data_IF_346599462320
#
_entry.id   IF_346599462320
#
_cell.length_a   1.000
_cell.length_b   1.000
_cell.length_c   1.000
_cell.angle_alpha   90.00
_cell.angle_beta   90.00
_cell.angle_gamma   90.00
#
_symmetry.space_group_name_H-M   'P 1'
#
loop_
_entity.id
_entity.type
_entity.pdbx_description
1 polymer ?
#
# COMPACT_ATOMS: atom_id res chain seq x y z
N UNK A 1 42.57 -5.33 0.49
CA UNK A 1 41.72 -6.78 1.41
C UNK A 1 41.62 -6.67 2.86
N UNK A 2 43.19 -6.51 3.32
CA UNK A 2 42.85 -6.16 4.91
C UNK A 2 42.34 -4.80 5.47
N UNK A 3 42.39 -3.44 4.73
CA UNK A 3 41.68 -2.36 5.23
C UNK A 3 40.53 -2.36 4.62
N UNK A 4 39.84 -3.04 3.76
CA UNK A 4 38.76 -2.49 4.36
C UNK A 4 37.27 -3.30 5.40
N UNK A 5 38.33 -4.65 6.23
CA UNK A 5 37.46 -5.19 6.99
C UNK A 5 37.93 -4.54 8.24
N UNK A 6 39.38 -3.86 8.35
CA UNK A 6 39.77 -2.91 9.26
C UNK A 6 38.62 -1.88 9.25
N UNK A 7 38.42 -0.98 8.48
CA UNK A 7 37.23 0.06 8.34
C UNK A 7 35.97 -0.36 8.89
N UNK A 8 35.34 -1.36 8.25
CA UNK A 8 34.09 -1.92 8.72
C UNK A 8 34.32 -2.73 9.99
N UNK A 9 35.20 -3.12 10.47
CA UNK A 9 35.18 -3.33 12.07
C UNK A 9 34.76 -1.80 12.91
N UNK A 10 35.38 -0.77 12.60
CA UNK A 10 34.98 0.62 13.45
C UNK A 10 33.25 0.66 13.31
N UNK A 11 32.35 0.20 12.56
CA UNK A 11 31.13 0.57 12.33
C UNK A 11 30.41 -0.39 13.15
N UNK A 12 29.34 0.26 13.77
CA UNK A 12 28.33 -0.67 15.19
C UNK A 12 27.53 -1.55 14.60
N UNK A 13 28.29 -2.83 13.54
CA UNK A 13 27.53 -3.59 12.71
C UNK A 13 27.87 -4.73 13.68
N UNK A 14 26.64 -5.54 13.31
CA UNK A 14 26.84 -6.98 13.72
C UNK A 14 27.58 -8.04 12.88
N UNK A 15 28.36 -9.00 13.05
CA UNK A 15 29.15 -9.56 12.83
C UNK A 15 28.85 -10.36 11.49
N UNK A 16 27.31 -11.11 11.08
CA UNK A 16 26.89 -11.20 10.18
C UNK A 16 26.88 -9.95 9.13
N UNK A 17 26.21 -8.91 9.72
CA UNK A 17 26.02 -7.68 8.70
C UNK A 17 27.84 -7.39 8.18
N UNK A 18 28.58 -7.33 8.84
CA UNK A 18 30.08 -6.66 8.82
C UNK A 18 30.23 -7.35 7.42
N UNK A 19 30.00 -9.06 7.75
CA UNK A 19 30.17 -10.54 6.55
C UNK A 19 29.84 -10.12 5.45
N UNK A 20 28.42 -9.80 4.86
CA UNK A 20 27.92 -9.42 3.99
C UNK A 20 28.73 -8.16 3.21
N UNK A 21 28.35 -7.34 4.14
CA UNK A 21 29.22 -5.82 3.57
C UNK A 21 30.19 -5.65 3.36
N UNK A 22 31.38 -6.61 3.99
CA UNK A 22 32.71 -6.50 3.10
C UNK A 22 32.77 -6.95 2.02
N UNK A 23 31.74 -8.17 1.27
CA UNK A 23 31.98 -8.98 0.44
C UNK A 23 31.33 -7.91 -1.06
N UNK A 24 29.82 -7.02 -0.43
CA UNK A 24 29.87 -6.07 -1.49
C UNK A 24 30.75 -4.99 -1.82
N UNK A 25 31.57 -5.10 -0.49
CA UNK A 25 33.03 -3.42 -0.81
C UNK A 25 33.78 -3.87 -1.65
N UNK A 26 33.83 -5.08 -1.45
CA UNK A 26 35.60 -5.80 -2.31
C UNK A 26 35.02 -5.65 -4.31
N UNK A 27 34.23 -6.05 -4.22
CA UNK A 27 33.66 -5.85 -5.28
C UNK A 27 33.76 -4.32 -6.30
N UNK A 28 33.26 -3.79 -5.48
CA UNK A 28 33.31 -2.36 -5.51
C UNK A 28 34.67 -1.58 -5.54
N UNK A 29 35.40 -2.25 -4.87
CA UNK A 29 36.94 -1.50 -4.73
C UNK A 29 37.64 -2.18 -5.85
N UNK A 30 37.67 -3.40 -6.60
CA UNK A 30 38.06 -4.05 -7.50
C UNK A 30 37.39 -3.38 -8.44
N UNK A 31 36.13 -3.08 -8.98
CA UNK A 31 35.78 -2.26 -10.44
C UNK A 31 36.73 -0.56 -9.95
N UNK A 32 36.80 -0.22 -8.89
CA UNK A 32 37.97 0.93 -8.89
C UNK A 32 38.46 0.70 -9.37
N UNK A 33 39.67 -0.06 -8.82
CA UNK A 33 40.82 -0.22 -8.90
C UNK A 33 41.43 -0.83 -10.98
N UNK A 34 40.28 -1.59 -11.64
CA UNK A 34 40.47 -2.35 -12.60
C UNK A 34 39.94 -1.59 -13.75
N UNK A 35 39.71 -0.65 -13.81
CA UNK A 35 39.30 -0.02 -15.79
C UNK A 35 37.82 0.77 -15.49
N UNK A 36 37.45 0.98 -14.34
CA UNK A 36 36.08 1.39 -14.51
C UNK A 36 36.18 3.19 -14.07
N UNK A 37 36.97 3.91 -13.43
CA UNK A 37 37.04 5.02 -12.87
C UNK A 37 38.10 5.92 -13.74
N UNK A 38 37.17 6.49 -14.61
CA UNK A 38 37.85 7.81 -15.49
C UNK A 38 39.22 8.70 -14.78
N UNK A 39 40.57 8.28 -14.91
CA UNK A 39 41.70 8.86 -14.69
C UNK A 39 42.31 8.08 -13.34
N UNK A 40 43.27 7.30 -13.30
CA UNK A 40 43.95 6.75 -12.78
C UNK A 40 43.69 5.79 -11.45
N UNK A 41 42.79 4.42 -12.01
CA UNK A 41 42.85 3.43 -11.26
C UNK A 41 44.17 2.93 -10.48
N UNK A 42 44.04 3.16 -9.21
CA UNK A 42 45.09 2.80 -8.34
C UNK A 42 44.47 3.15 -6.90
N UNK A 43 43.88 2.60 -6.08
CA UNK A 43 43.31 2.44 -4.98
C UNK A 43 44.38 2.48 -4.20
N UNK A 44 45.05 3.18 -3.51
CA UNK A 44 45.97 3.20 -2.83
C UNK A 44 45.72 3.56 -1.08
N UNK A 45 46.15 2.58 -0.35
CA UNK A 45 46.14 2.29 1.05
C UNK A 45 45.65 3.30 2.04
N UNK A 46 45.92 4.70 1.58
CA UNK A 46 45.80 5.89 1.91
C UNK A 46 44.09 6.54 1.59
N UNK A 47 43.93 5.61 0.47
CA UNK A 47 42.63 6.59 -0.01
C UNK A 47 41.71 6.60 0.95
N UNK A 48 40.90 8.05 0.75
CA UNK A 48 39.86 8.14 1.04
C UNK A 48 38.40 7.29 1.16
N UNK A 49 38.48 7.02 0.03
CA UNK A 49 37.68 5.95 -0.13
C UNK A 49 36.93 4.73 1.01
N UNK A 50 38.42 4.59 2.21
CA UNK A 50 38.37 3.18 3.18
C UNK A 50 37.35 3.99 4.35
N UNK A 51 37.61 5.10 4.49
CA UNK A 51 37.05 6.36 5.46
C UNK A 51 35.83 5.85 5.94
N UNK A 52 35.47 5.01 5.93
CA UNK A 52 33.82 4.91 5.98
C UNK A 52 32.86 4.88 7.25
N UNK A 53 33.73 4.70 8.49
CA UNK A 53 33.03 5.28 9.43
C UNK A 53 32.61 6.99 10.14
N UNK A 54 34.58 7.69 9.42
CA UNK A 54 34.11 9.44 9.51
C UNK A 54 32.75 9.89 8.29
N UNK A 55 32.83 8.97 6.63
CA UNK A 55 32.21 9.38 5.72
C UNK A 55 30.69 8.97 6.68
N UNK A 56 30.19 8.25 7.38
CA UNK A 56 29.09 7.68 7.87
C UNK A 56 28.46 8.48 8.68
N UNK A 57 29.46 9.18 10.13
CA UNK A 57 29.67 10.48 10.76
C UNK A 57 28.78 11.70 10.17
N UNK A 58 29.92 11.93 9.09
CA UNK A 58 29.66 13.30 8.62
C UNK A 58 28.41 13.54 7.88
N UNK A 59 28.33 12.56 7.21
CA UNK A 59 26.72 12.51 6.86
C UNK A 59 25.59 12.93 7.57
N UNK A 60 25.30 11.62 9.01
CA UNK A 60 24.60 11.99 9.73
C UNK A 60 24.86 13.17 10.81
N UNK A 61 26.36 13.83 10.97
CA UNK A 61 25.96 14.91 11.85
C UNK A 61 25.02 15.79 10.96
N UNK A 62 25.36 15.85 9.57
CA UNK A 62 24.73 17.01 8.73
C UNK A 62 23.27 16.97 8.97
N UNK A 63 22.47 16.23 9.12
CA UNK A 63 21.08 15.47 8.85
C UNK A 63 20.83 15.25 10.23
N UNK A 64 21.17 15.59 11.54
CA UNK A 64 20.78 14.96 12.78
C UNK A 64 19.92 15.22 13.30
N UNK A 65 19.76 17.08 12.77
CA UNK A 65 18.75 17.75 13.16
C UNK A 65 17.43 16.96 12.40
N UNK A 66 17.56 16.24 11.17
CA UNK A 66 16.44 16.50 10.49
C UNK A 66 15.66 14.92 11.08
N UNK A 67 16.66 14.08 11.81
CA UNK A 67 16.34 13.15 12.84
C UNK A 67 16.77 12.00 11.43
N UNK A 68 17.92 12.10 11.51
CA UNK A 68 18.78 10.77 10.62
C UNK A 68 19.90 9.96 11.48
N UNK A 69 19.75 9.23 12.31
CA UNK A 69 21.06 8.02 12.75
C UNK A 69 21.67 7.53 12.17
N UNK A 70 22.76 7.35 13.00
CA UNK A 70 23.98 6.50 12.36
C UNK A 70 23.40 4.82 12.01
N UNK A 71 22.74 4.78 13.17
CA UNK A 71 21.89 3.49 12.32
C UNK A 71 20.56 3.36 11.67
N UNK A 72 20.07 4.17 11.46
CA UNK A 72 19.21 4.37 10.45
C UNK A 72 20.08 4.38 8.87
N UNK A 73 20.81 5.28 8.98
CA UNK A 73 21.94 5.67 7.98
C UNK A 73 22.50 3.84 7.22
N UNK A 74 23.42 3.58 8.35
CA UNK A 74 23.89 2.10 8.11
C UNK A 74 22.97 1.01 7.74
N UNK A 75 21.34 1.25 7.96
CA UNK A 75 20.60 0.28 7.60
C UNK A 75 19.99 0.41 6.30
N UNK A 76 20.39 1.45 5.34
CA UNK A 76 20.40 2.07 4.37
C UNK A 76 21.41 1.29 3.35
N UNK A 77 22.30 2.22 3.73
CA UNK A 77 24.18 0.95 3.76
C UNK A 77 23.92 -0.10 3.48
N UNK A 78 23.46 -1.16 4.18
CA UNK A 78 23.00 -2.67 4.17
C UNK A 78 21.97 -2.65 2.89
N UNK A 79 21.24 -2.13 2.69
CA UNK A 79 20.74 -2.61 1.44
C UNK A 79 21.18 -2.09 0.12
N UNK A 80 21.93 -0.45 0.26
CA UNK A 80 22.91 -0.25 -0.90
C UNK A 80 24.71 -0.31 -0.46
N UNK A 81 25.20 -1.00 -0.67
CA UNK A 81 26.21 -0.86 0.07
C UNK A 81 27.56 0.53 -0.24
N UNK A 82 27.24 0.55 -1.46
CA UNK A 82 28.04 1.59 -2.59
C UNK A 82 27.82 3.15 -2.02
N UNK A 83 26.78 3.41 -1.04
CA UNK A 83 26.86 4.64 -0.61
C UNK A 83 27.77 5.28 0.77
N UNK A 84 28.09 4.07 0.73
CA UNK A 84 29.21 4.48 2.40
C UNK A 84 30.47 4.92 1.25
N UNK A 85 30.50 4.23 0.21
CA UNK A 85 32.16 4.97 -0.21
C UNK A 85 32.12 6.40 -1.41
N UNK A 86 30.66 6.69 -0.53
CA UNK A 86 30.25 8.44 -1.57
C UNK A 86 31.19 9.40 -0.89
N UNK A 87 31.22 10.38 -1.40
CA UNK A 87 31.92 11.83 -0.78
C UNK A 87 30.55 12.35 -0.11
N UNK A 88 30.74 12.51 1.49
CA UNK A 88 29.37 13.15 2.01
C UNK A 88 29.35 14.34 1.77
N UNK A 89 30.20 15.30 1.52
CA UNK A 89 29.55 16.66 0.70
C UNK A 89 29.00 16.94 -0.65
N UNK A 90 29.62 15.75 -1.19
CA UNK A 90 28.51 15.40 -2.44
C UNK A 90 27.16 14.95 -2.01
N UNK A 91 26.64 13.55 -1.39
CA UNK A 91 25.59 13.58 -0.57
C UNK A 91 24.53 14.57 -0.13
N UNK A 92 25.04 15.17 1.33
CA UNK A 92 24.59 16.29 1.83
C UNK A 92 24.35 17.74 0.77
N UNK A 93 24.98 18.14 0.22
CA UNK A 93 24.67 18.82 -1.48
C UNK A 93 24.11 18.56 -1.87
N UNK A 94 23.39 17.32 -1.84
CA UNK A 94 22.54 16.73 -3.37
C UNK A 94 21.17 16.63 -3.08
N UNK A 95 21.16 16.30 -1.24
CA UNK A 95 19.71 16.71 -0.62
C UNK A 95 19.54 17.93 -0.40
N UNK A 96 20.32 19.35 0.15
CA UNK A 96 20.10 20.28 0.44
C UNK A 96 19.70 21.01 -0.72
N UNK A 97 20.43 20.76 -1.73
CA UNK A 97 19.87 21.90 -3.30
C UNK A 97 18.48 20.92 -3.65
N UNK A 98 17.94 19.53 -3.60
CA UNK A 98 16.69 19.49 -4.21
C UNK A 98 15.84 19.81 -2.98
N UNK A 99 16.13 19.74 -1.90
CA UNK A 99 14.97 20.30 -0.82
C UNK A 99 14.68 21.06 -0.46
N UNK A 100 15.84 22.58 -0.97
CA UNK A 100 15.75 24.25 -0.97
C UNK A 100 14.71 24.17 -2.35
N UNK A 101 15.24 23.61 -3.60
CA UNK A 101 14.33 23.51 -4.55
C UNK A 101 12.66 23.18 -4.53
N UNK A 102 12.44 23.03 -3.64
CA UNK A 102 10.96 22.40 -3.56
C UNK A 102 10.39 22.42 -2.28
N UNK A 103 10.84 23.32 -1.45
CA UNK A 103 10.63 23.78 -0.21
C UNK A 103 9.38 24.88 0.06
N UNK A 104 9.44 25.70 -1.18
CA UNK A 104 8.20 26.24 -1.20
C UNK A 104 6.74 25.36 -1.45
N UNK A 105 7.09 24.47 -1.81
CA UNK A 105 5.61 23.08 -2.06
C UNK A 105 5.93 22.40 -1.08
N UNK A 106 6.26 22.76 -0.44
CA UNK A 106 6.32 21.90 1.33
C UNK A 106 7.11 20.58 1.62
N UNK A 107 8.39 20.39 0.27
CA UNK A 107 9.08 19.55 0.81
C UNK A 107 10.23 19.98 1.95
N UNK A 108 10.51 18.42 2.68
CA UNK A 108 11.41 18.79 3.90
C UNK A 108 12.37 17.93 3.83
N UNK A 109 13.56 17.98 4.63
CA UNK A 109 14.75 17.38 4.47
C UNK A 109 13.98 15.72 5.43
N UNK A 110 13.52 16.20 6.23
CA UNK A 110 13.16 15.10 7.43
C UNK A 110 12.50 14.11 6.52
N UNK A 111 11.42 14.55 5.81
CA UNK A 111 10.31 13.49 4.82
C UNK A 111 11.11 13.01 3.69
N UNK A 112 11.84 13.80 3.14
CA UNK A 112 13.31 13.41 2.02
C UNK A 112 14.25 12.42 2.52
N UNK A 113 14.39 12.78 3.82
CA UNK A 113 15.36 11.39 3.98
C UNK A 113 14.33 9.86 4.74
N UNK A 114 13.45 10.32 5.15
CA UNK A 114 12.72 9.36 5.21
C UNK A 114 12.58 7.97 4.22
N UNK A 115 12.10 8.63 3.03
CA UNK A 115 11.94 8.27 1.74
C UNK A 115 13.03 7.26 1.10
N UNK A 116 14.52 8.13 1.49
CA UNK A 116 16.02 7.81 0.95
C UNK A 116 16.54 6.68 1.72
N UNK A 117 15.94 6.55 3.34
CA UNK A 117 15.88 5.25 4.12
C UNK A 117 15.30 4.26 3.43
N UNK A 118 14.59 4.10 2.54
CA UNK A 118 13.73 3.05 2.25
C UNK A 118 14.30 2.68 0.52
N UNK A 119 14.61 3.57 0.08
CA UNK A 119 14.76 3.92 -1.54
C UNK A 119 16.72 4.36 -1.55
N UNK A 120 17.88 3.66 -1.01
CA UNK A 120 19.05 4.68 -0.83
C UNK A 120 19.59 5.19 -2.04
N UNK A 121 18.87 4.98 -3.18
CA UNK A 121 19.30 5.62 -4.22
C UNK A 121 19.09 7.00 -4.51
N UNK A 122 18.31 7.81 -3.35
CA UNK A 122 18.02 9.20 -3.07
C UNK A 122 18.91 9.96 -2.88
N UNK A 123 19.92 8.79 -1.71
CA UNK A 123 21.17 9.59 -1.30
C UNK A 123 22.29 10.12 -2.24
N UNK A 124 22.16 9.70 -3.53
CA UNK A 124 23.27 9.75 -4.39
C UNK A 124 22.67 10.31 -5.72
N UNK A 125 21.32 10.50 -5.50
CA UNK A 125 20.74 11.04 -7.15
C UNK A 125 21.19 12.47 -7.41
N UNK A 126 21.63 12.47 -8.61
CA UNK A 126 21.49 14.02 -8.63
C UNK A 126 19.89 14.69 -8.85
N UNK A 127 20.08 16.35 -7.94
CA UNK A 127 18.98 16.63 -7.66
C UNK A 127 18.40 17.39 -9.04
N UNK A 128 18.96 17.49 -9.82
CA UNK A 128 18.88 18.41 -11.13
C UNK A 128 17.76 16.64 -11.93
N UNK A 129 18.21 15.67 -12.08
CA UNK A 129 17.15 14.51 -12.49
C UNK A 129 16.14 14.27 -11.43
N UNK A 130 16.12 14.34 -10.01
CA UNK A 130 14.82 14.21 -9.35
C UNK A 130 13.70 15.66 -9.91
N UNK A 131 14.40 16.95 -9.80
CA UNK A 131 13.73 17.68 -9.99
C UNK A 131 13.21 17.71 -11.74
N UNK A 132 13.94 17.38 -12.58
CA UNK A 132 13.27 17.37 -13.75
C UNK A 132 12.24 15.93 -14.05
N UNK A 133 12.15 14.96 -13.29
CA UNK A 133 11.41 14.06 -13.27
C UNK A 133 10.00 14.83 -12.45
N UNK A 134 10.12 15.38 -11.55
CA UNK A 134 8.86 16.00 -11.01
C UNK A 134 8.56 17.15 -11.57
N UNK A 135 9.05 18.00 -11.89
CA UNK A 135 8.57 18.98 -13.10
C UNK A 135 7.86 18.11 -14.20
N UNK A 136 8.73 17.68 -15.19
CA UNK A 136 8.11 17.03 -15.74
C UNK A 136 6.86 16.54 -16.29
N UNK A 137 6.82 15.50 -14.66
CA UNK A 137 4.98 14.70 -14.62
C UNK A 137 4.03 16.14 -14.53
N UNK A 138 4.52 17.10 -13.36
CA UNK A 138 3.39 18.60 -13.32
C UNK A 138 3.17 19.13 -14.06
N UNK A 139 4.60 19.43 -15.23
CA UNK A 139 4.08 20.06 -16.15
C UNK A 139 3.39 19.62 -17.30
N UNK A 140 3.28 18.05 -17.74
CA UNK A 140 2.88 17.32 -18.27
C UNK A 140 0.98 17.27 -18.12
N UNK A 141 0.57 17.41 -17.27
CA UNK A 141 -0.42 17.31 -16.17
C UNK A 141 -1.11 18.62 -15.48
N UNK A 142 -0.69 19.97 -16.08
CA UNK A 142 -0.89 20.90 -14.99
C UNK A 142 -2.22 20.99 -15.60
N UNK A 143 -3.06 21.33 -16.81
CA UNK A 143 -4.04 21.43 -17.55
C UNK A 143 -5.23 20.64 -16.76
N UNK A 144 -4.59 19.59 -16.15
CA UNK A 144 -5.67 18.62 -15.66
C UNK A 144 -5.98 18.41 -14.10
N UNK A 145 -4.94 19.29 -13.81
CA UNK A 145 -5.04 19.89 -12.12
C UNK A 145 -4.10 19.43 -11.29
N UNK A 146 -3.30 18.51 -11.90
CA UNK A 146 -1.62 18.44 -10.92
C UNK A 146 -0.92 19.38 -10.92
N UNK A 147 -0.39 19.73 -9.41
CA UNK A 147 0.57 20.46 -9.19
C UNK A 147 1.42 20.01 -8.21
N UNK A 148 2.60 20.91 -8.32
CA UNK A 148 3.65 20.21 -7.25
C UNK A 148 3.46 20.11 -5.94
N UNK A 149 2.86 20.61 -5.39
CA UNK A 149 2.98 20.04 -3.47
C UNK A 149 2.48 18.33 -4.01
N UNK A 150 0.82 18.64 -4.66
CA UNK A 150 0.37 17.30 -4.61
C UNK A 150 1.10 15.88 -4.89
N UNK A 151 2.03 16.07 -5.84
CA UNK A 151 2.69 15.32 -6.44
C UNK A 151 3.75 14.95 -5.63
N UNK A 152 4.34 15.65 -5.20
CA UNK A 152 5.03 15.59 -4.05
C UNK A 152 4.94 14.60 -2.73
N UNK A 153 3.70 15.13 -1.91
CA UNK A 153 2.80 14.30 -1.08
C UNK A 153 2.88 13.15 -1.53
N UNK A 154 2.65 13.07 -2.65
CA UNK A 154 2.16 11.19 -3.38
C UNK A 154 3.52 10.70 -3.32
N UNK A 155 4.87 11.21 -4.18
CA UNK A 155 6.08 10.97 -4.13
C UNK A 155 6.92 10.33 -2.49
N UNK A 156 6.41 10.80 -1.72
CA UNK A 156 6.81 11.18 -0.56
C UNK A 156 6.06 9.29 0.30
N UNK A 157 5.12 9.05 0.00
CA UNK A 157 4.86 7.72 0.03
C UNK A 157 4.81 6.38 -0.58
N UNK A 158 5.77 6.71 -2.03
CA UNK A 158 6.42 5.84 -2.98
C UNK A 158 7.77 5.95 -3.60
N UNK A 159 7.80 5.36 -5.08
CA UNK A 159 9.08 5.32 -5.55
C UNK A 159 8.87 6.90 -6.51
N UNK A 160 8.20 7.47 -6.14
CA UNK A 160 7.77 8.75 -7.76
C UNK A 160 9.22 9.24 -8.08
N UNK A 161 9.95 9.84 -7.03
CA UNK A 161 11.37 10.59 -7.24
C UNK A 161 12.05 9.88 -7.93
N UNK A 162 12.15 8.83 -8.49
CA UNK A 162 13.12 7.96 -9.39
C UNK A 162 12.46 7.78 -10.92
N UNK A 163 11.25 7.44 -10.92
CA UNK A 163 11.05 7.47 -11.98
C UNK A 163 10.70 8.54 -13.23
N UNK A 164 11.57 8.30 -14.13
CA UNK A 164 11.46 9.53 -15.52
C UNK A 164 10.20 9.64 -15.79
N UNK A 165 9.41 11.27 -15.70
CA UNK A 165 8.53 11.91 -16.14
C UNK A 165 7.89 11.18 -17.35
N UNK A 166 8.09 10.92 -18.56
CA UNK A 166 7.82 10.56 -19.28
C UNK A 166 7.35 8.93 -19.70
N UNK A 167 7.83 8.10 -18.63
CA UNK A 167 7.25 6.91 -18.35
C UNK A 167 6.17 7.21 -17.39
N UNK A 168 5.91 8.14 -16.18
CA UNK A 168 4.74 8.20 -15.70
C UNK A 168 3.74 8.49 -16.42
N UNK A 169 3.95 9.66 -17.37
CA UNK A 169 2.82 10.21 -18.30
C UNK A 169 2.43 9.47 -19.36
N UNK A 170 3.15 8.36 -19.82
CA UNK A 170 3.01 7.42 -20.97
C UNK A 170 2.07 6.39 -19.98
N UNK A 171 2.49 6.13 -19.23
CA UNK A 171 1.73 5.07 -18.22
C UNK A 171 -0.59 5.77 -17.68
N UNK A 172 0.05 6.80 -17.19
CA UNK A 172 -1.40 7.25 -17.18
C UNK A 172 -1.87 7.79 -18.66
N UNK A 173 -1.27 8.37 -19.61
CA UNK A 173 -2.02 8.53 -20.60
C UNK A 173 -2.52 7.01 -21.05
N UNK A 174 -1.86 5.70 -21.31
CA UNK A 174 -1.96 5.07 -21.55
C UNK A 174 -3.30 4.34 -21.14
N UNK A 175 -3.50 4.37 -19.64
CA UNK A 175 -4.94 3.92 -18.69
C UNK A 175 -6.32 5.20 -19.44
N UNK A 176 -5.77 5.98 -19.23
CA UNK A 176 -7.36 7.29 -19.44
C UNK A 176 -7.30 6.90 -20.93
N UNK A 177 -6.32 7.14 -22.21
CA UNK A 177 -6.65 6.33 -23.59
C UNK A 177 -7.76 5.60 -23.78
N UNK A 178 -7.41 4.32 -22.86
CA UNK A 178 -8.01 3.58 -23.20
C UNK A 178 -9.87 3.30 -23.14
N UNK A 179 -9.86 4.15 -22.12
CA UNK A 179 -11.45 4.23 -21.15
C UNK A 179 -11.78 5.61 -21.14
N UNK A 180 -11.34 6.31 -22.56
CA UNK A 180 -11.58 7.42 -22.34
C UNK A 180 -13.19 7.57 -23.02
N UNK A 181 -13.71 6.55 -24.03
CA UNK A 181 -14.93 6.46 -24.48
C UNK A 181 -16.11 5.92 -23.42
N UNK A 182 -15.49 5.23 -22.19
CA UNK A 182 -16.72 5.13 -21.15
C UNK A 182 -16.36 5.94 -20.29
N UNK A 183 -15.81 7.08 -20.43
CA UNK A 183 -16.07 8.27 -19.62
C UNK A 183 -14.49 8.81 -18.75
N UNK A 184 -13.50 7.91 -18.57
CA UNK A 184 -12.83 8.45 -17.75
C UNK A 184 -11.69 9.20 -18.32
N UNK A 185 -11.36 10.56 -17.80
CA UNK A 185 -10.36 11.51 -17.89
C UNK A 185 -9.71 11.42 -17.10
N UNK A 186 -8.71 12.66 -17.65
CA UNK A 186 -7.11 12.33 -17.20
C UNK A 186 -7.09 12.75 -15.51
N UNK A 187 -8.11 14.16 -15.48
CA UNK A 187 -8.02 14.83 -14.49
C UNK A 187 -8.91 13.74 -12.85
N UNK A 188 -9.68 13.29 -13.19
CA UNK A 188 -10.65 12.24 -12.85
C UNK A 188 -9.48 10.71 -12.54
N UNK A 189 -8.33 10.29 -13.01
CA UNK A 189 -7.82 9.10 -12.98
C UNK A 189 -6.22 9.68 -12.15
N UNK A 190 -5.84 11.09 -12.29
CA UNK A 190 -5.13 11.66 -11.73
C UNK A 190 -5.49 11.60 -10.07
N UNK A 191 -6.56 12.29 -9.25
CA UNK A 191 -6.84 13.16 -8.24
C UNK A 191 -7.30 11.62 -7.84
N UNK A 192 -7.64 9.73 -8.89
CA UNK A 192 -7.75 8.59 -7.83
C UNK A 192 -6.04 8.42 -7.44
N UNK A 193 -5.00 8.81 -8.54
CA UNK A 193 -3.58 8.25 -8.42
C UNK A 193 -3.08 9.00 -7.31
N UNK A 194 -3.49 10.73 -6.91
CA UNK A 194 -3.25 11.31 -5.59
C UNK A 194 -3.83 10.71 -4.33
N UNK A 195 -4.55 9.72 -4.44
CA UNK A 195 -5.35 8.89 -2.85
C UNK A 195 -4.67 7.94 -2.99
N UNK A 196 -3.95 7.14 -4.25
CA UNK A 196 -3.32 5.47 -4.36
C UNK A 196 -2.62 5.89 -5.44
N UNK A 197 -0.98 6.35 -4.63
CA UNK A 197 -0.04 6.70 -5.49
C UNK A 197 0.95 5.64 -6.46
N UNK A 198 0.76 4.52 -5.98
CA UNK A 198 1.10 3.51 -7.20
C UNK A 198 0.34 3.65 -8.42
N UNK A 199 -1.00 4.37 -8.58
CA UNK A 199 -1.24 4.30 -9.96
C UNK A 199 -0.58 5.25 -10.67
N UNK A 200 -0.07 6.19 -10.23
CA UNK A 200 1.65 7.24 -11.28
C UNK A 200 2.00 6.19 -12.22
N UNK A 201 2.63 5.02 -11.51
CA UNK A 201 3.65 4.22 -12.27
C UNK A 201 3.07 2.82 -12.81
N UNK A 202 2.07 2.68 -12.79
CA UNK A 202 1.12 0.94 -12.98
C UNK A 202 1.12 1.21 -13.80
N UNK A 203 1.38 -0.50 -14.83
CA UNK A 203 1.45 0.03 -16.37
C UNK A 203 0.13 -0.38 -16.57
N UNK A 204 -0.01 0.58 -17.84
CA UNK A 204 -1.62 0.44 -18.18
C UNK A 204 -2.24 -0.87 -18.16
N UNK A 205 -1.61 -1.82 -19.06
CA UNK A 205 -1.68 -3.45 -19.33
C UNK A 205 -2.41 -4.02 -18.26
N UNK A 206 -1.94 -3.60 -16.73
CA UNK A 206 -2.30 -4.21 -15.52
C UNK A 206 -3.36 -3.91 -15.36
N UNK A 207 -4.04 -2.18 -15.32
CA UNK A 207 -4.61 -1.76 -15.06
C UNK A 207 -5.82 -2.02 -15.90
N UNK A 208 -5.43 -1.67 -17.22
CA UNK A 208 -7.32 -1.91 -17.87
C UNK A 208 -7.10 -3.48 -18.21
N UNK A 209 -6.42 -4.64 -17.83
CA UNK A 209 -6.73 -6.26 -17.30
C UNK A 209 -7.39 -6.78 -16.14
N UNK A 210 -7.05 -5.66 -14.60
CA UNK A 210 -7.96 -6.00 -13.68
C UNK A 210 -9.33 -5.09 -13.62
N UNK A 211 -9.50 -4.24 -14.49
CA UNK A 211 -10.89 -3.23 -14.95
C UNK A 211 -11.92 -4.23 -15.62
N UNK A 212 -11.15 -4.90 -16.91
CA UNK A 212 -11.90 -5.38 -18.04
C UNK A 212 -12.20 -7.03 -17.58
N UNK A 213 -11.45 -7.74 -16.75
CA UNK A 213 -12.00 -8.65 -16.39
C UNK A 213 -13.00 -9.06 -15.26
N UNK A 214 -13.03 -7.92 -14.40
CA UNK A 214 -14.15 -7.78 -13.43
C UNK A 214 -15.34 -7.81 -14.12
N UNK A 215 -15.65 -6.24 -15.11
CA UNK A 215 -16.45 -5.88 -16.07
C UNK A 215 -17.47 -7.51 -16.87
N UNK A 216 -16.15 -7.69 -17.53
CA UNK A 216 -16.90 -9.09 -18.64
C UNK A 216 -17.06 -10.04 -17.56
N UNK A 217 -16.81 -10.42 -16.66
CA UNK A 217 -17.12 -10.91 -15.68
C UNK A 217 -18.59 -10.91 -15.26
N UNK A 218 -19.26 -9.57 -15.07
CA UNK A 218 -20.13 -9.44 -14.59
C UNK A 218 -21.31 -8.67 -15.43
N UNK A 219 -20.70 -8.31 -16.36
CA UNK A 219 -21.74 -7.73 -17.50
C UNK A 219 -22.72 -8.09 -17.85
N UNK A 220 -23.05 -9.90 -17.79
CA UNK A 220 -24.44 -10.03 -17.47
C UNK A 220 -25.39 -10.15 -16.62
N UNK A 221 -24.63 -9.59 -15.43
CA UNK A 221 -25.89 -9.40 -14.27
C UNK A 221 -26.23 -7.67 -14.37
N UNK A 222 -25.42 -6.79 -15.41
CA UNK A 222 -25.37 -5.61 -15.52
C UNK A 222 -24.50 -4.66 -15.40
N UNK A 223 -23.44 -4.83 -14.58
CA UNK A 223 -22.15 -3.75 -14.33
C UNK A 223 -21.27 -3.89 -15.69
N UNK A 224 -21.26 -2.20 -16.37
CA UNK A 224 -20.90 -1.86 -17.18
C UNK A 224 -19.11 -1.27 -16.79
N UNK A 225 -18.64 -0.84 -18.01
CA UNK A 225 -17.59 -0.60 -17.55
C UNK A 225 -17.25 1.35 -17.24
N UNK A 226 -17.95 1.58 -17.62
CA UNK A 226 -18.70 3.30 -17.48
C UNK A 226 -19.06 3.47 -15.44
N UNK A 227 -20.16 2.20 -15.43
CA UNK A 227 -19.99 2.58 -13.54
C UNK A 227 -19.27 1.81 -12.80
N UNK A 228 -18.49 0.86 -13.53
CA UNK A 228 -17.14 0.48 -12.68
C UNK A 228 -16.07 1.61 -12.36
N UNK A 229 -15.71 2.12 -13.68
CA UNK A 229 -15.01 3.01 -13.68
C UNK A 229 -14.96 4.68 -12.23
N UNK A 230 -16.30 4.88 -12.90
CA UNK A 230 -17.05 6.07 -11.68
C UNK A 230 -16.60 5.70 -10.49
N UNK A 231 -17.58 3.90 -10.13
CA UNK A 231 -16.55 3.79 -8.72
C UNK A 231 -14.67 3.46 -8.76
N UNK A 232 -14.48 2.99 -9.00
CA UNK A 232 -13.24 2.86 -9.12
C UNK A 232 -12.50 4.32 -8.92
N UNK A 233 -13.11 5.77 -9.26
CA UNK A 233 -12.73 7.47 -9.15
C UNK A 233 -12.80 7.00 -7.62
N UNK A 234 -14.15 6.87 -7.08
CA UNK A 234 -14.23 6.78 -5.70
C UNK A 234 -13.61 6.44 -4.78
N UNK A 235 -13.50 5.31 -5.01
CA UNK A 235 -12.40 3.94 -4.60
C UNK A 235 -11.65 3.39 -4.97
N UNK A 236 -10.21 4.33 -5.24
CA UNK A 236 -9.08 3.57 -6.08
C UNK A 236 -8.44 2.82 -6.13
N UNK A 237 -8.48 1.84 -5.11
CA UNK A 237 -8.08 0.58 -4.96
C UNK A 237 -9.45 -0.52 -6.00
N UNK A 238 -10.35 -0.14 -6.76
CA UNK A 238 -10.53 -0.72 -7.83
C UNK A 238 -9.86 -1.04 -8.93
N UNK A 239 -8.86 0.37 -9.31
CA UNK A 239 -8.24 0.41 -10.21
C UNK A 239 -6.42 -0.89 -9.97
N UNK A 240 -6.85 -1.18 -9.01
CA UNK A 240 -5.25 -1.74 -8.74
C UNK A 240 -5.54 -3.41 -8.05
N UNK A 241 -6.37 -3.61 -7.55
CA UNK A 241 -6.83 -4.57 -6.49
C UNK A 241 -7.31 -6.38 -7.87
N UNK A 242 -6.92 -7.07 -7.17
CA UNK A 242 -6.80 -8.07 -8.33
C UNK A 242 -8.54 -8.66 -9.03
N UNK A 243 -8.56 -8.75 -10.18
CA UNK A 243 -10.03 -9.19 -10.43
C UNK A 243 -10.77 -10.39 -9.54
N UNK A 244 -9.89 -11.06 -9.29
CA UNK A 244 -10.34 -12.63 -8.52
C UNK A 244 -10.72 -11.56 -7.55
N UNK A 245 -10.33 -10.90 -6.58
CA UNK A 245 -10.34 -10.58 -5.09
C UNK A 245 -11.84 -9.99 -5.34
N UNK A 246 -12.20 -8.98 -6.39
CA UNK A 246 -13.19 -8.17 -6.20
C UNK A 246 -14.69 -8.92 -6.65
N UNK A 247 -14.35 -9.96 -7.47
CA UNK A 247 -15.04 -10.37 -7.93
C UNK A 247 -15.33 -11.80 -7.02
N UNK A 248 -14.99 -12.16 -6.03
CA UNK A 248 -15.09 -13.36 -4.80
C UNK A 248 -16.07 -12.02 -3.88
N UNK A 249 -15.81 -11.19 -3.81
CA UNK A 249 -16.12 -9.98 -3.13
C UNK A 249 -17.73 -9.50 -3.73
N UNK A 250 -17.66 -9.40 -4.82
CA UNK A 250 -19.00 -9.65 -5.41
C UNK A 250 -19.99 -10.61 -5.35
N UNK A 251 -19.32 -11.85 -5.74
CA UNK A 251 -19.99 -12.87 -5.32
C UNK A 251 -20.71 -13.25 -3.84
N UNK A 252 -19.92 -13.00 -3.01
CA UNK A 252 -19.85 -12.63 -1.75
C UNK A 252 -21.32 -11.99 -1.21
N UNK A 253 -21.23 -10.43 -1.69
CA UNK A 253 -22.47 -10.02 -1.78
C UNK A 253 -24.00 -10.57 -2.41
N UNK A 254 -23.74 -11.10 -3.55
CA UNK A 254 -24.61 -11.93 -3.97
C UNK A 254 -25.03 -13.18 -3.58
N UNK A 255 -24.35 -14.24 -3.17
CA UNK A 255 -24.59 -15.21 -2.12
C UNK A 255 -25.75 -14.90 -0.74
N UNK A 256 -24.52 -13.75 -0.20
CA UNK A 256 -25.87 -12.73 1.08
C UNK A 256 -27.12 -12.27 0.54
N UNK A 257 -27.21 -12.12 -0.50
CA UNK A 257 -28.63 -11.78 -0.92
C UNK A 257 -29.65 -12.97 -1.25
N UNK A 258 -29.08 -13.95 -2.26
CA UNK A 258 -29.36 -14.95 -2.64
C UNK A 258 -29.81 -15.90 -1.16
N UNK A 259 -29.35 -15.88 -0.10
CA UNK A 259 -29.66 -16.77 0.99
C UNK A 259 -30.24 -15.99 2.20
N UNK A 260 -30.85 -14.78 1.32
CA UNK A 260 -32.12 -13.40 2.01
C UNK A 260 -31.40 -12.89 3.61
N UNK A 261 -29.77 -13.13 3.13
CA UNK A 261 -29.50 -12.09 4.48
C UNK A 261 -28.97 -10.95 4.07
N UNK A 262 -28.97 -10.22 3.04
CA UNK A 262 -28.96 -9.32 2.36
C UNK A 262 -29.98 -9.17 1.38
N UNK A 263 -31.10 -7.81 1.20
CA UNK A 263 -31.84 -7.43 0.61
C UNK A 263 -31.69 -6.22 -0.24
N UNK A 264 -30.69 -6.19 -1.34
CA UNK A 264 -30.54 -4.61 -2.17
C UNK A 264 -31.59 -3.55 -2.28
N UNK A 265 -31.49 -2.60 -2.12
CA UNK A 265 -32.39 -1.68 -2.48
C UNK A 265 -33.33 -1.50 -3.50
N UNK A 266 -34.55 -1.60 -3.60
CA UNK A 266 -35.20 -1.55 -4.89
C UNK A 266 -35.11 -0.32 -5.94
N UNK A 267 -35.11 -0.16 -7.20
CA UNK A 267 -34.72 0.83 -7.82
C UNK A 267 -35.52 1.57 -7.99
N UNK A 268 -35.25 3.11 -7.74
CA UNK A 268 -36.08 4.28 -7.77
C UNK A 268 -37.16 3.83 -9.08
N UNK A 269 -35.86 3.56 -10.53
CA UNK A 269 -36.45 3.92 -11.50
C UNK A 269 -36.11 2.32 -12.19
N UNK A 270 -37.26 1.54 -13.05
CA UNK A 270 -36.85 0.66 -13.95
C UNK A 270 -36.07 0.85 -14.76
N UNK A 271 -34.27 -0.03 -14.99
CA UNK A 271 -33.47 0.04 -15.64
C UNK A 271 -33.99 -0.88 -16.99
N UNK A 272 -34.53 -0.10 -17.57
CA UNK A 272 -35.18 -0.74 -19.77
C UNK A 272 -33.60 -1.24 -20.01
N UNK A 273 -33.26 -2.28 -19.66
CA UNK A 273 -31.84 -2.97 -20.48
C UNK A 273 -32.63 -4.74 -20.17
N UNK A 274 -31.52 -5.44 -20.81
CA UNK A 274 -31.78 -6.59 -21.26
C UNK A 274 -31.27 -7.40 -19.86
N UNK A 275 -30.71 -7.38 -18.69
CA UNK A 275 -30.11 -8.60 -17.68
C UNK A 275 -30.63 -9.19 -17.48
N UNK A 276 -29.87 -10.31 -17.91
CA UNK A 276 -30.10 -11.86 -17.05
C UNK A 276 -30.55 -12.43 -15.98
N UNK A 277 -30.03 -11.65 -15.06
CA UNK A 277 -30.51 -11.80 -13.29
C UNK A 277 -30.66 -10.69 -12.63
N UNK A 278 -32.24 -10.34 -12.65
CA UNK A 278 -32.78 -8.79 -12.57
C UNK A 278 -31.83 -8.50 -11.01
N UNK A 279 -32.11 -9.74 -9.72
CA UNK A 279 -31.48 -9.52 -8.55
C UNK A 279 -29.98 -9.23 -8.09
N UNK A 280 -29.80 -10.44 -9.11
CA UNK A 280 -27.67 -9.79 -9.14
C UNK A 280 -27.83 -8.99 -9.97
N UNK A 281 -28.29 -7.89 -10.64
CA UNK A 281 -28.21 -7.01 -11.21
C UNK A 281 -28.65 -5.66 -10.12
N UNK A 282 -29.35 -5.88 -9.09
CA UNK A 282 -29.70 -4.83 -8.15
C UNK A 282 -29.07 -4.83 -6.78
N UNK A 283 -27.82 -6.13 -6.53
CA UNK A 283 -26.74 -6.12 -5.56
C UNK A 283 -25.28 -5.15 -6.59
N UNK A 284 -25.16 -5.65 -7.86
CA UNK A 284 -24.75 -4.69 -8.53
C UNK A 284 -24.40 -2.92 -8.46
N UNK A 285 -25.79 -2.59 -8.23
CA UNK A 285 -26.22 -1.56 -8.19
C UNK A 285 -25.84 -0.72 -6.83
N UNK A 286 -26.45 -1.29 -5.96
CA UNK A 286 -25.95 -1.46 -4.49
C UNK A 286 -24.31 -1.23 -4.32
N UNK A 287 -23.89 -2.09 -4.73
CA UNK A 287 -22.27 -2.18 -4.42
C UNK A 287 -21.57 -0.85 -5.29
N UNK A 288 -21.88 -0.62 -6.20
CA UNK A 288 -21.69 0.71 -7.21
C UNK A 288 -21.84 2.07 -6.27
N UNK A 289 -23.17 2.04 -5.53
CA UNK A 289 -23.32 2.85 -4.49
C UNK A 289 -22.43 3.42 -3.83
N UNK A 290 -21.78 2.50 -2.98
CA UNK A 290 -20.90 2.38 -1.69
C UNK A 290 -19.50 1.25 -2.51
N UNK A 291 -18.70 1.78 -2.90
CA UNK A 291 -17.95 0.84 -4.20
C UNK A 291 -16.65 0.42 -3.14
N UNK A 292 -16.61 0.61 -1.63
CA UNK A 292 -15.47 0.96 -0.35
C UNK A 292 -16.28 -0.69 -0.26
N UNK A 293 -16.93 -1.68 -0.57
CA UNK A 293 -17.95 -2.59 -0.31
C UNK A 293 -17.12 -3.93 -0.92
N UNK A 294 -16.80 -3.24 -2.37
CA UNK A 294 -16.09 -4.43 -2.97
C UNK A 294 -15.26 -4.27 -2.58
N UNK A 295 -14.49 -3.79 -1.65
CA UNK A 295 -12.73 -3.80 -1.20
C UNK A 295 -12.60 -4.30 0.46
N UNK A 296 -13.35 -4.44 1.03
CA UNK A 296 -13.92 -5.24 2.49
C UNK A 296 -12.96 -6.56 2.00
N UNK A 297 -12.41 -6.87 3.57
CA UNK A 297 -11.62 -7.82 3.65
C UNK A 297 -12.41 -9.64 3.36
N UNK A 298 -11.83 -10.57 3.21
CA UNK A 298 -12.89 -11.64 2.98
C UNK A 298 -13.73 -11.83 4.49
N UNK A 299 -12.97 -11.92 6.11
CA UNK A 299 -13.06 -12.15 6.95
C UNK A 299 -14.50 -11.31 7.05
N UNK A 300 -14.66 -10.37 6.59
CA UNK A 300 -15.64 -9.03 6.76
C UNK A 300 -16.96 -9.84 5.90
N UNK A 301 -17.04 -10.77 4.91
CA UNK A 301 -18.27 -11.11 4.55
C UNK A 301 -18.72 -12.11 5.29
N UNK A 302 -17.85 -12.97 5.71
CA UNK A 302 -18.17 -14.48 6.70
C UNK A 302 -18.32 -13.78 7.77
N UNK A 303 -17.95 -12.92 8.46
CA UNK A 303 -18.59 -11.87 9.83
C UNK A 303 -19.71 -11.52 9.45
N UNK A 304 -20.36 -10.98 8.59
CA UNK A 304 -21.46 -10.44 8.83
C UNK A 304 -22.75 -11.73 8.29
N UNK A 305 -22.25 -12.52 7.54
CA UNK A 305 -22.79 -13.78 7.46
C UNK A 305 -23.53 -14.17 8.49
N UNK A 306 -22.49 -14.54 9.63
CA UNK A 306 -22.36 -15.28 11.24
C UNK A 306 -23.57 -14.11 11.75
N UNK A 307 -22.90 -12.88 11.88
CA UNK A 307 -23.98 -12.09 12.57
C UNK A 307 -25.11 -12.05 12.19
N UNK A 308 -25.86 -12.11 10.94
CA UNK A 308 -27.15 -12.26 10.18
C UNK A 308 -27.71 -13.43 10.96
N UNK A 309 -26.84 -14.81 10.59
CA UNK A 309 -27.51 -16.04 10.81
C UNK A 309 -27.90 -15.81 12.27
N UNK A 310 -26.93 -15.43 13.43
CA UNK A 310 -27.15 -14.93 14.87
C UNK A 310 -28.43 -13.88 15.18
N UNK A 311 -28.77 -12.88 14.82
CA UNK A 311 -29.00 -12.04 15.65
C UNK A 311 -30.16 -11.02 14.68
N UNK A 312 -30.55 -12.10 13.87
CA UNK A 312 -31.69 -11.49 13.29
C UNK A 312 -31.83 -9.96 12.98
N UNK A 313 -30.28 -9.59 12.30
CA UNK A 313 -30.39 -7.94 12.13
C UNK A 313 -30.67 -7.64 11.06
N UNK A 314 -30.50 -6.08 10.80
CA UNK A 314 -31.49 -5.63 9.33
C UNK A 314 -30.96 -6.10 8.10
N UNK A 315 -31.53 -6.70 7.39
CA UNK A 315 -31.11 -7.20 6.02
C UNK A 315 -30.88 -6.06 4.68
N UNK A 316 -31.02 -4.55 4.90
CA UNK A 316 -30.86 -4.38 3.94
C UNK A 316 -29.54 -3.29 4.11
N UNK A 317 -28.99 -2.79 3.18
CA UNK A 317 -27.81 -1.96 2.91
C UNK A 317 -27.05 -1.53 3.76
N UNK A 318 -27.78 -1.34 4.96
CA UNK A 318 -26.90 -0.80 5.90
C UNK A 318 -26.07 -1.85 6.96
N UNK A 319 -26.50 -3.06 6.57
CA UNK A 319 -25.73 -3.89 7.33
C UNK A 319 -24.47 -4.45 6.63
N UNK A 320 -24.27 -4.32 5.47
CA UNK A 320 -23.18 -4.43 4.57
C UNK A 320 -22.50 -3.24 4.78
N UNK A 321 -22.60 -2.15 5.03
CA UNK A 321 -21.98 -0.58 5.59
C UNK A 321 -21.54 -0.30 6.64
N UNK A 322 -21.85 -1.30 7.72
CA UNK A 322 -21.60 -1.22 9.44
C UNK A 322 -20.11 -1.41 9.12
N UNK A 323 -19.36 -0.47 10.42
CA UNK A 323 -18.21 -0.74 10.62
C UNK A 323 -17.89 -2.17 11.48
N UNK A 324 -16.93 -3.28 11.13
CA UNK A 324 -16.64 -4.28 11.75
C UNK A 324 -16.58 -4.36 13.04
N UNK A 325 -16.02 -3.62 13.46
CA UNK A 325 -16.06 -3.80 14.96
C UNK A 325 -17.15 -3.72 15.66
N UNK A 326 -18.11 -2.88 15.35
CA UNK A 326 -19.80 -2.71 15.81
C UNK A 326 -20.40 -4.19 15.67
N UNK A 327 -20.16 -4.72 14.34
CA UNK A 327 -21.04 -6.46 14.00
C UNK A 327 -20.04 -7.03 15.37
N UNK A 328 -18.60 -7.08 15.21
CA UNK A 328 -17.94 -7.97 16.72
C UNK A 328 -18.91 -7.61 18.43
N UNK A 329 -18.80 -6.42 18.25
CA UNK A 329 -19.16 -5.88 19.79
C UNK A 329 -20.84 -6.52 19.64
N UNK A 330 -21.84 -6.20 18.41
CA UNK A 330 -22.91 -6.66 19.13
C UNK A 330 -22.81 -8.78 18.87
N UNK A 331 -22.15 -9.46 17.98
CA UNK A 331 -22.15 -10.66 18.60
C UNK A 331 -21.50 -11.16 19.70
N UNK A 332 -20.30 -10.30 20.11
CA UNK A 332 -19.71 -10.85 21.46
C UNK A 332 -20.82 -10.56 22.47
N UNK A 333 -22.09 -9.41 22.48
CA UNK A 333 -22.91 -9.07 23.28
C UNK A 333 -24.40 -10.28 22.99
N UNK A 334 -24.29 -10.70 22.03
CA UNK A 334 -25.21 -11.64 21.76
C UNK A 334 -24.49 -13.32 22.26
N UNK A 335 -23.68 -13.44 22.16
CA UNK A 335 -23.08 -14.43 23.09
C UNK A 335 -22.64 -14.30 24.74
N UNK A 336 -23.17 -12.96 24.98
CA UNK A 336 -23.09 -12.77 26.81
C UNK A 336 -22.13 -12.40 27.08
N UNK A 337 -21.02 -11.88 25.81
CA UNK A 337 -19.94 -10.85 26.39
C UNK A 337 -20.21 -9.67 26.39
N UNK A 338 -20.39 -8.71 26.93
CA UNK A 338 -21.15 -7.86 26.90
C UNK A 338 -19.05 -6.59 27.03
N UNK A 339 -18.32 -6.81 27.24
CA UNK A 339 -17.01 -5.82 27.70
C UNK A 339 -15.66 -6.60 26.86
N UNK A 340 -15.19 -6.29 25.48
CA UNK A 340 -14.36 -6.75 24.69
C UNK A 340 -13.04 -6.49 25.46
N UNK A 341 -12.49 -5.88 26.65
CA UNK A 341 -11.45 -6.43 27.18
C UNK A 341 -11.57 -6.76 28.54
N UNK A 342 -12.33 -7.14 28.90
CA UNK A 342 -12.77 -9.16 29.74
C UNK A 342 -12.18 -9.90 28.43
N UNK A 343 -11.27 -10.99 29.64
CA UNK A 343 -11.22 -11.95 28.37
C UNK A 343 -11.75 -13.24 28.36
N UNK A 344 -12.36 -13.53 27.09
CA UNK A 344 -13.36 -14.93 26.97
C UNK A 344 -13.16 -16.17 28.11
N UNK A 345 -13.75 -16.51 28.79
CA UNK A 345 -13.35 -17.38 29.77
C UNK A 345 -13.57 -18.91 29.25
N UNK A 346 -12.60 -19.34 29.98
CA UNK A 346 -11.64 -21.13 29.16
C UNK A 346 -12.71 -22.14 29.55
N UNK A 347 -13.87 -22.14 30.82
CA UNK A 347 -14.71 -22.99 30.99
C UNK A 347 -15.87 -23.69 30.28
N UNK A 348 -15.44 -23.30 29.21
CA UNK A 348 -16.01 -24.13 27.86
C UNK A 348 -16.69 -25.24 27.61
N UNK A 349 -17.32 -25.82 27.27
CA UNK A 349 -17.68 -27.28 26.80
C UNK A 349 -16.37 -27.82 26.28
N UNK A 350 -16.26 -29.21 26.87
CA UNK A 350 -15.25 -30.20 26.17
C UNK A 350 -15.92 -31.27 25.59
N UNK A 351 -15.48 -30.91 24.08
CA UNK A 351 -15.91 -32.05 23.01
C UNK A 351 -16.27 -33.69 23.82
N UNK A 352 -17.12 -34.59 23.46
CA UNK A 352 -17.79 -35.41 24.46
C UNK A 352 -18.90 -35.05 25.53
N UNK A 353 -19.09 -33.82 26.05
CA UNK A 353 -20.23 -33.85 26.82
C UNK A 353 -21.45 -34.06 27.05
N UNK A 354 -22.28 -34.58 27.22
CA UNK A 354 -23.97 -34.77 26.76
C UNK A 354 -24.46 -34.11 26.82
N UNK A 355 -24.53 -33.02 27.44
CA UNK A 355 -25.29 -31.40 27.75
C UNK A 355 -24.75 -30.64 27.95
N UNK A 356 -24.17 -29.80 27.21
CA UNK A 356 -23.67 -28.51 27.27
C UNK A 356 -24.77 -27.34 27.75
N UNK A 357 -24.81 -26.36 29.25
CA UNK A 357 -25.62 -25.20 29.45
C UNK A 357 -25.36 -24.08 28.00
N UNK A 358 -26.62 -23.76 27.51
CA UNK A 358 -26.82 -22.90 26.81
C UNK A 358 -25.48 -21.66 27.03
N UNK A 359 -25.40 -21.16 27.63
CA UNK A 359 -23.94 -20.30 28.03
C UNK A 359 -22.74 -21.16 27.50
N UNK A 360 -22.47 -22.36 27.78
CA UNK A 360 -20.64 -22.89 28.05
C UNK A 360 -21.27 -23.48 25.94
N UNK A 361 -22.07 -22.92 25.56
CA UNK A 361 -22.58 -23.34 24.10
C UNK A 361 -22.19 -21.88 23.80
N UNK A 362 -22.74 -20.66 23.81
CA UNK A 362 -22.24 -19.74 23.49
C UNK A 362 -21.25 -19.03 23.55
N UNK A 363 -20.22 -19.70 24.26
CA UNK A 363 -18.69 -19.45 24.83
C UNK A 363 -18.19 -19.76 23.97
N UNK A 364 -18.53 -21.67 23.89
CA UNK A 364 -17.76 -22.18 22.82
C UNK A 364 -17.66 -21.29 21.57
N UNK A 365 -18.48 -21.14 21.08
CA UNK A 365 -18.94 -20.69 19.41
C UNK A 365 -18.45 -19.36 19.40
N UNK A 366 -18.12 -18.64 20.48
CA UNK A 366 -17.78 -17.24 20.90
C UNK A 366 -16.24 -17.39 20.53
N UNK A 367 -15.37 -18.15 21.36
CA UNK A 367 -13.80 -18.86 21.07
C UNK A 367 -13.55 -19.26 19.87
N UNK A 368 -14.82 -20.07 18.77
CA UNK A 368 -14.96 -20.53 18.19
C UNK A 368 -14.26 -19.34 16.71
N UNK A 369 -15.15 -18.43 16.55
CA UNK A 369 -14.84 -17.17 15.66
C UNK A 369 -14.15 -16.48 16.00
N UNK A 370 -13.35 -16.20 17.86
CA UNK A 370 -12.11 -15.56 17.81
C UNK A 370 -11.28 -15.99 17.05
N UNK A 371 -11.24 -17.70 17.14
CA UNK A 371 -9.94 -18.55 16.90
C UNK A 371 -9.74 -18.65 15.25
N UNK A 372 -11.17 -18.54 15.00
CA UNK A 372 -11.18 -18.21 12.76
C UNK A 372 -10.80 -17.04 12.35
N UNK A 373 -10.55 -15.99 13.51
CA UNK A 373 -10.17 -14.97 13.43
C UNK A 373 -11.50 -13.99 12.82
N UNK A 374 -12.60 -14.36 13.12
CA UNK A 374 -14.08 -13.65 12.53
C UNK A 374 -14.07 -12.53 13.71
N UNK A 375 -13.92 -12.72 14.94
CA UNK A 375 -13.98 -11.58 15.92
C UNK A 375 -12.43 -11.64 16.19
N UNK A 376 -11.80 -10.03 16.63
CA UNK A 376 -11.25 -9.70 16.45
C UNK A 376 -10.33 -8.77 17.77
N UNK A 377 -11.51 -8.30 18.01
CA UNK A 377 -11.91 -7.56 19.59
C UNK A 377 -11.91 -8.57 20.68
N UNK A 378 -11.22 -8.39 21.87
CA UNK A 378 -11.34 -9.49 23.05
C UNK A 378 -9.96 -10.38 23.36
N UNK A 379 -9.74 -10.63 24.07
CA UNK A 379 -8.80 -11.57 24.47
C UNK A 379 -9.13 -13.54 24.98
N UNK A 380 -8.56 -13.93 24.83
CA UNK A 380 -9.28 -15.57 25.69
C UNK A 380 -8.49 -15.47 26.66
N UNK A 381 -9.29 -16.25 27.75
CA UNK A 381 -8.30 -17.10 28.87
C UNK A 381 -7.27 -18.27 28.28
N UNK A 382 -6.05 -17.93 28.82
CA UNK A 382 -5.31 -18.89 28.08
C UNK A 382 -5.71 -20.67 29.10
#
# INVERSE_FOLDING_TARGET
MPRIRQEVDKLPLADAQKAIFISALFDRAKFLDTNGGTNTGQLTTDSSFFDFASKAQAVVDHFESDGLTLKKYLGAVLKSPHIIGLNPQTVTRNIDELVARFESDGLTRREYLKVALDEPALFYAAPERIASNVNGVVETFADDGLDTSDYLKAALKTQLFTYPSDFVASNIKGVVAHFASDGLDTHDYLKAALRLPPLFYSSPETVISNITQVVDRFAADGLTTREYLKSAVRQPSLFAMSPDTISRHIEAAMQLAEDGLFMPPKPRKIRTGPTKNPERALVIESLLKDPYLMCLADDNYALREVHQRMTEGPKDSRFLSRPRHRLEKELMAHFGHDDPKEPVPNDGFVAGQANPSEEQAKRFVLRALMHAGLIKGGSMER
#
